data_IF_881685626086
#
_entry.id   IF_881685626086
#
_cell.length_a   1.000
_cell.length_b   1.000
_cell.length_c   1.000
_cell.angle_alpha   90.00
_cell.angle_beta   90.00
_cell.angle_gamma   90.00
#
_symmetry.space_group_name_H-M   'P 1'
#
loop_
_entity.id
_entity.type
_entity.pdbx_description
1 polymer ?
#
# COMPACT_ATOMS: atom_id res chain seq x y z
N UNK A 1 -18.14 -14.27 15.39
CA UNK A 1 -18.78 -13.97 14.37
C UNK A 1 -18.01 -13.27 12.92
N UNK A 2 -16.98 -13.42 12.47
CA UNK A 2 -15.69 -12.70 12.08
C UNK A 2 -15.03 -12.77 10.45
N UNK A 3 -16.29 -14.32 10.16
CA UNK A 3 -16.74 -14.61 9.03
C UNK A 3 -16.65 -13.50 7.84
N UNK A 4 -17.56 -12.78 7.90
CA UNK A 4 -18.57 -11.83 6.66
C UNK A 4 -16.86 -10.80 6.65
N UNK A 5 -16.44 -10.20 7.51
CA UNK A 5 -15.32 -9.27 7.61
C UNK A 5 -14.21 -9.89 6.84
N UNK A 6 -13.78 -11.04 6.93
CA UNK A 6 -12.66 -11.36 6.35
C UNK A 6 -13.23 -11.85 5.06
N UNK A 7 -13.40 -12.23 4.41
CA UNK A 7 -14.47 -12.39 3.31
C UNK A 7 -14.43 -11.37 2.37
N UNK A 8 -14.94 -10.13 2.82
CA UNK A 8 -14.84 -9.00 2.52
C UNK A 8 -13.51 -8.25 1.99
N UNK A 9 -12.38 -8.15 3.09
CA UNK A 9 -10.86 -8.19 2.87
C UNK A 9 -10.36 -9.13 1.92
N UNK A 10 -11.07 -10.10 1.82
CA UNK A 10 -10.20 -11.19 0.81
C UNK A 10 -10.61 -10.74 -0.60
N UNK A 11 -11.66 -10.19 -0.75
CA UNK A 11 -12.71 -10.04 -1.74
C UNK A 11 -11.65 -8.93 -2.52
N UNK A 12 -11.66 -7.54 -1.94
CA UNK A 12 -10.96 -6.61 -1.98
C UNK A 12 -9.37 -6.88 -2.19
N UNK A 13 -8.70 -7.62 -1.75
CA UNK A 13 -7.14 -8.32 -2.12
C UNK A 13 -7.33 -8.65 -3.30
N UNK A 14 -8.21 -9.63 -3.53
CA UNK A 14 -8.57 -10.35 -4.93
C UNK A 14 -8.94 -9.90 -5.66
N UNK A 15 -9.52 -8.73 -5.86
CA UNK A 15 -9.98 -7.90 -6.86
C UNK A 15 -8.86 -6.78 -7.06
N UNK A 16 -8.34 -6.23 -6.30
CA UNK A 16 -7.31 -5.49 -6.30
C UNK A 16 -5.87 -6.40 -7.20
N UNK A 17 -5.69 -7.27 -6.70
CA UNK A 17 -4.73 -8.29 -7.28
C UNK A 17 -5.11 -8.35 -9.05
N UNK A 18 -6.25 -9.03 -8.97
CA UNK A 18 -6.75 -8.76 -10.39
C UNK A 18 -6.82 -7.88 -11.08
N UNK A 19 -7.04 -6.61 -10.99
CA UNK A 19 -6.87 -5.74 -11.64
C UNK A 19 -5.21 -5.41 -11.76
N UNK A 20 -4.68 -5.19 -11.09
CA UNK A 20 -3.23 -5.28 -11.51
C UNK A 20 -2.66 -6.49 -12.50
N UNK A 21 -3.25 -7.74 -12.46
CA UNK A 21 -2.63 -8.52 -13.37
C UNK A 21 -3.03 -8.40 -14.80
N UNK A 22 -4.34 -7.53 -14.65
CA UNK A 22 -4.86 -7.90 -16.06
C UNK A 22 -4.25 -6.30 -16.56
N UNK A 23 -3.70 -5.36 -16.26
CA UNK A 23 -3.23 -4.11 -16.32
C UNK A 23 -1.80 -4.90 -16.94
N UNK A 24 -1.10 -5.94 -16.39
CA UNK A 24 0.09 -6.31 -16.75
C UNK A 24 -0.42 -7.66 -17.86
N UNK A 25 -0.94 -7.67 -18.05
CA UNK A 25 -1.22 -9.55 -19.23
C UNK A 25 -2.17 -8.17 -20.90
N UNK A 26 -2.74 -7.54 -20.56
CA UNK A 26 -3.59 -6.78 -21.29
C UNK A 26 -2.89 -5.98 -21.91
N UNK A 27 -2.56 -5.70 -22.76
CA UNK A 27 -1.82 -4.40 -23.67
C UNK A 27 -2.99 -3.41 -23.82
N UNK A 28 -3.52 -2.59 -22.73
CA UNK A 28 -4.40 -1.93 -22.84
C UNK A 28 -4.57 -0.68 -23.89
N UNK A 29 -3.35 -0.93 -23.96
CA UNK A 29 -3.31 0.37 -25.44
C UNK A 29 -4.17 0.32 -26.62
N UNK A 30 -4.73 -1.08 -26.98
CA UNK A 30 -5.58 -1.88 -27.52
C UNK A 30 -6.91 -0.64 -27.34
N UNK A 31 -7.28 -0.13 -26.28
CA UNK A 31 -9.27 0.50 -26.27
C UNK A 31 -8.63 1.72 -26.06
N UNK A 32 -7.84 2.51 -26.00
CA UNK A 32 -7.71 3.41 -26.34
C UNK A 32 -7.86 4.53 -24.74
N UNK A 33 -8.20 3.44 -23.59
CA UNK A 33 -8.41 3.86 -22.43
C UNK A 33 -7.12 3.62 -21.60
N UNK A 34 -6.34 4.43 -21.32
CA UNK A 34 -5.00 4.77 -20.12
C UNK A 34 -4.85 3.84 -19.37
N UNK A 35 -4.18 2.76 -18.78
CA UNK A 35 -4.14 1.96 -18.10
C UNK A 35 -4.25 2.14 -16.80
N UNK A 36 -4.08 3.29 -16.22
CA UNK A 36 -4.42 4.40 -15.06
C UNK A 36 -5.72 4.15 -14.43
N UNK A 37 -6.78 4.36 -16.12
CA UNK A 37 -8.19 4.08 -15.40
C UNK A 37 -9.08 3.05 -14.86
N UNK A 38 -8.32 1.52 -15.01
CA UNK A 38 -8.66 0.95 -14.64
C UNK A 38 -8.52 0.62 -13.06
N UNK A 39 -7.59 1.18 -12.46
CA UNK A 39 -7.97 1.35 -10.94
C UNK A 39 -9.09 2.08 -10.45
N UNK A 40 -9.74 3.29 -10.88
CA UNK A 40 -10.77 3.95 -10.54
C UNK A 40 -11.82 2.92 -9.86
N UNK A 41 -12.36 1.82 -10.95
CA UNK A 41 -13.49 1.07 -10.28
C UNK A 41 -13.15 -0.12 -9.79
N UNK A 42 -11.89 -0.50 -9.46
CA UNK A 42 -11.43 -1.28 -7.93
C UNK A 42 -11.59 -0.53 -6.73
N UNK A 43 -10.71 0.95 -7.06
CA UNK A 43 -10.93 1.86 -6.01
C UNK A 43 -12.48 2.14 -5.73
N UNK A 44 -13.45 2.04 -6.36
CA UNK A 44 -14.48 2.53 -6.11
C UNK A 44 -15.44 1.62 -5.44
N UNK A 45 -14.57 0.45 -6.24
CA UNK A 45 -15.50 -0.99 -5.52
C UNK A 45 -15.27 -1.44 -3.92
N UNK A 46 -13.85 -1.02 -3.73
CA UNK A 46 -13.07 -1.14 -2.63
C UNK A 46 -13.82 -0.24 -0.97
N UNK A 47 -13.68 0.87 -1.49
CA UNK A 47 -14.23 2.03 -1.03
C UNK A 47 -16.04 1.81 -0.59
N UNK A 48 -16.59 1.58 -1.50
CA UNK A 48 -17.84 1.15 -1.36
C UNK A 48 -18.08 -0.07 -0.22
N UNK A 49 -17.02 -1.51 -0.44
CA UNK A 49 -17.43 -2.64 0.10
C UNK A 49 -17.25 -2.24 1.56
N UNK A 50 -15.76 -1.58 1.71
CA UNK A 50 -15.46 -1.53 3.02
C UNK A 50 -16.24 -0.33 3.90
N UNK A 51 -16.76 0.64 3.06
CA UNK A 51 -17.70 1.10 3.55
C UNK A 51 -19.13 0.51 3.53
N UNK A 52 -19.61 0.07 2.93
CA UNK A 52 -20.82 -0.65 3.29
C UNK A 52 -20.80 -1.74 4.68
N UNK A 53 -19.62 -2.09 4.73
CA UNK A 53 -19.29 -3.30 5.83
C UNK A 53 -18.90 -2.83 7.23
N UNK A 54 -18.38 -1.73 6.98
CA UNK A 54 -18.54 -0.51 8.43
C UNK A 54 -19.73 0.17 8.70
N UNK A 55 -20.73 0.38 7.92
CA UNK A 55 -22.05 0.92 8.00
C UNK A 55 -22.64 -0.21 8.55
N UNK A 56 -23.11 -1.17 8.12
CA UNK A 56 -23.92 -2.90 8.08
C UNK A 56 -23.95 -2.53 9.39
N UNK A 57 -22.38 -2.70 9.58
CA UNK A 57 -22.26 -3.55 10.92
C UNK A 57 -22.29 -2.05 12.28
N UNK A 58 -21.88 -0.96 11.59
CA UNK A 58 -22.40 0.11 13.04
C UNK A 58 -23.29 0.22 14.06
N UNK A 59 -24.65 -0.51 13.69
CA UNK A 59 -25.76 -0.50 14.22
C UNK A 59 -25.68 -1.88 15.31
N UNK A 60 -24.82 -2.40 15.04
CA UNK A 60 -24.75 -4.21 16.15
C UNK A 60 -23.51 -3.76 17.00
N UNK A 61 -23.93 -3.43 17.78
CA UNK A 61 -22.66 -2.75 19.20
C UNK A 61 -21.81 -3.83 19.68
N UNK A 62 -21.13 -5.17 19.07
CA UNK A 62 -19.89 -6.19 19.49
C UNK A 62 -19.49 -6.43 18.48
N UNK A 63 -19.48 -6.14 17.24
CA UNK A 63 -18.85 -6.76 16.31
C UNK A 63 -17.64 -6.07 16.02
N UNK A 64 -16.25 -6.50 16.60
CA UNK A 64 -14.93 -6.43 17.00
C UNK A 64 -14.34 -6.15 15.55
N UNK A 65 -14.58 -7.16 14.74
CA UNK A 65 -13.88 -7.32 13.62
C UNK A 65 -14.40 -5.96 12.88
N UNK A 66 -15.34 -5.64 12.51
CA UNK A 66 -15.56 -4.05 11.62
C UNK A 66 -14.95 -2.85 12.77
N UNK A 67 -14.99 -2.95 13.82
CA UNK A 67 -14.04 -2.28 14.77
C UNK A 67 -12.28 -1.90 14.43
N UNK A 68 -12.18 -3.21 13.91
CA UNK A 68 -11.20 -3.69 13.82
C UNK A 68 -10.31 -3.14 11.92
N UNK A 69 -11.59 -3.30 11.21
CA UNK A 69 -11.72 -2.42 9.77
C UNK A 69 -11.39 -1.50 9.73
N UNK A 70 -12.48 -0.53 10.54
CA UNK A 70 -12.45 1.12 10.47
C UNK A 70 -11.14 1.39 11.08
N UNK A 71 -10.63 1.48 11.79
CA UNK A 71 -9.14 1.62 12.58
C UNK A 71 -8.04 1.13 11.55
N UNK A 72 -8.03 -0.14 10.71
CA UNK A 72 -7.46 -0.21 9.81
C UNK A 72 -7.61 0.42 8.24
N UNK A 73 -8.37 1.15 7.91
CA UNK A 73 -8.68 1.84 7.20
C UNK A 73 -8.14 3.54 7.36
N UNK A 74 -8.42 4.02 9.03
CA UNK A 74 -7.97 5.00 9.26
C UNK A 74 -6.44 5.36 9.07
N UNK A 75 -5.67 3.75 9.63
CA UNK A 75 -4.53 3.92 9.71
C UNK A 75 -3.71 4.08 8.24
N UNK A 76 -4.75 3.02 7.38
CA UNK A 76 -4.01 3.53 6.44
C UNK A 76 -4.29 4.50 5.10
N UNK A 77 -4.97 5.41 5.55
CA UNK A 77 -5.65 7.13 4.87
C UNK A 77 -4.67 7.57 5.60
N UNK A 78 -4.67 7.68 6.60
CA UNK A 78 -3.48 8.56 7.87
C UNK A 78 -1.66 8.39 6.97
N UNK A 79 -1.70 6.93 7.25
CA UNK A 79 -0.23 6.42 6.28
C UNK A 79 0.08 7.77 5.46
N UNK A 80 -0.85 6.92 4.13
CA UNK A 80 -0.49 7.69 2.65
C UNK A 80 -0.74 8.67 2.65
N UNK A 81 -1.52 9.29 3.59
CA UNK A 81 -1.78 11.01 3.55
C UNK A 81 -0.47 11.48 3.71
N UNK A 82 0.17 10.95 4.77
CA UNK A 82 1.85 11.22 4.95
C UNK A 82 2.94 11.17 4.56
N UNK A 83 2.62 9.89 3.79
CA UNK A 83 4.01 9.19 2.74
C UNK A 83 3.56 10.29 1.44
N UNK A 84 2.44 11.00 1.50
CA UNK A 84 2.11 11.51 -0.40
C UNK A 84 2.96 13.26 -0.39
N UNK A 85 3.55 13.80 0.46
CA UNK A 85 4.30 14.72 0.34
C UNK A 85 5.63 14.04 -0.01
N UNK A 86 6.28 12.91 0.55
CA UNK A 86 7.06 12.68 0.06
C UNK A 86 7.37 11.74 -1.18
N UNK A 87 6.46 11.32 -1.49
CA UNK A 87 5.99 10.30 -3.01
C UNK A 87 5.97 11.73 -3.89
N UNK A 88 5.44 12.82 -3.52
CA UNK A 88 5.51 13.87 -4.87
C UNK A 88 6.69 14.53 -4.63
N UNK A 89 7.98 14.60 -3.43
CA UNK A 89 9.36 14.98 -3.56
C UNK A 89 10.30 14.10 -4.14
N UNK A 90 10.32 13.00 -3.97
CA UNK A 90 10.69 11.64 -5.04
C UNK A 90 10.44 11.87 -6.37
N UNK A 91 9.10 11.69 -6.63
CA UNK A 91 8.69 11.80 -8.10
C UNK A 91 9.02 13.13 -8.95
N UNK A 92 8.84 14.39 -8.49
CA UNK A 92 9.23 15.55 -8.94
C UNK A 92 10.18 15.98 -8.60
N UNK A 93 11.35 16.17 -7.51
CA UNK A 93 12.57 16.77 -7.25
C UNK A 93 13.46 15.54 -7.84
N UNK A 94 13.13 14.74 -7.74
CA UNK A 94 14.50 13.71 -7.49
C UNK A 94 14.10 12.72 -8.44
N UNK A 95 12.96 12.62 -9.23
CA UNK A 95 12.49 12.27 -10.40
C UNK A 95 13.25 10.40 -10.22
N UNK A 96 12.92 9.98 -9.30
CA UNK A 96 13.44 8.35 -8.77
C UNK A 96 12.53 7.65 -9.45
N UNK A 97 11.03 8.11 -9.60
CA UNK A 97 9.97 7.26 -10.07
C UNK A 97 9.42 8.47 -11.28
N UNK A 98 9.48 7.89 -12.47
CA UNK A 98 8.47 8.40 -13.20
C UNK A 98 7.50 7.88 -13.85
N UNK A 99 6.37 8.68 -13.79
CA UNK A 99 5.09 7.67 -14.29
C UNK A 99 4.46 8.03 -15.46
N UNK A 100 4.56 6.78 -16.09
CA UNK A 100 5.15 6.92 -18.18
C UNK A 100 3.55 6.73 -18.72
N UNK A 101 2.30 7.59 -18.79
CA UNK A 101 1.28 7.80 -19.21
C UNK A 101 1.52 8.89 -19.59
N UNK A 102 0.77 9.46 -20.79
CA UNK A 102 0.60 10.85 -21.39
C UNK A 102 -0.76 11.04 -20.99
N UNK A 103 -1.25 10.14 -20.12
CA UNK A 103 -2.70 10.33 -19.22
C UNK A 103 -2.29 11.10 -17.77
N UNK A 104 -0.68 11.26 -17.54
CA UNK A 104 -0.29 12.08 -16.57
C UNK A 104 0.00 13.70 -17.05
N UNK A 105 -1.23 14.02 -17.12
CA UNK A 105 -1.00 15.82 -17.41
C UNK A 105 -0.17 16.23 -16.89
N UNK A 106 0.90 16.88 -17.54
CA UNK A 106 2.47 17.73 -17.07
C UNK A 106 2.34 18.38 -16.28
N UNK A 107 1.66 18.63 -15.59
CA UNK A 107 1.72 19.34 -14.20
C UNK A 107 0.43 18.72 -12.61
N UNK A 108 0.35 17.32 -13.11
CA UNK A 108 -0.64 17.83 -11.23
C UNK A 108 0.00 15.72 -10.86
N UNK A 109 -0.52 15.99 -9.27
CA UNK A 109 0.15 14.92 -8.72
C UNK A 109 0.17 13.23 -8.95
N UNK A 110 1.18 12.88 -7.87
CA UNK A 110 0.68 11.30 -8.16
C UNK A 110 -0.47 11.07 -8.08
N UNK A 111 -1.10 10.01 -9.31
CA UNK A 111 -2.56 9.56 -9.55
C UNK A 111 -2.99 9.30 -8.07
N UNK A 112 -4.08 10.23 -8.10
CA UNK A 112 -5.31 9.75 -6.91
C UNK A 112 -5.47 8.03 -6.63
N UNK A 113 -5.75 7.32 -7.81
CA UNK A 113 -5.70 5.58 -8.08
C UNK A 113 -4.43 5.06 -7.29
N UNK A 114 -3.35 5.57 -7.23
CA UNK A 114 -2.25 5.16 -6.63
C UNK A 114 -2.38 5.18 -5.33
N UNK A 115 -2.31 6.56 -5.08
CA UNK A 115 -2.63 7.46 -3.72
C UNK A 115 -3.46 6.00 -2.71
N UNK A 116 -4.56 6.02 -3.30
CA UNK A 116 -5.81 5.27 -2.74
C UNK A 116 -5.42 3.62 -2.92
N UNK A 117 -4.55 3.01 -3.57
CA UNK A 117 -4.11 1.91 -3.75
C UNK A 117 -3.42 1.66 -2.30
N UNK A 118 -2.08 2.70 -2.16
CA UNK A 118 -1.10 2.41 -1.59
C UNK A 118 -2.16 2.41 -0.09
N UNK A 119 -3.25 3.31 0.18
CA UNK A 119 -3.58 3.71 1.71
C UNK A 119 -4.83 2.03 1.68
N UNK A 120 -4.64 1.34 0.69
CA UNK A 120 -5.65 -0.16 0.80
C UNK A 120 -4.60 -1.06 0.92
N UNK A 121 -3.42 -0.69 1.06
CA UNK A 121 -2.15 -1.93 0.88
C UNK A 121 -1.93 -1.58 2.40
N UNK A 122 -1.51 -0.57 3.07
CA UNK A 122 -1.71 0.01 4.27
C UNK A 122 -2.59 -0.44 5.53
N UNK A 123 -4.17 -0.13 4.42
CA UNK A 123 -5.71 -0.62 5.06
C UNK A 123 -5.35 -2.76 5.36
N UNK A 124 -4.36 -3.21 4.43
CA UNK A 124 -4.77 -4.43 4.79
C UNK A 124 -3.71 -5.44 5.33
N UNK A 125 -2.44 -4.63 5.18
CA UNK A 125 -1.67 -4.84 5.93
C UNK A 125 -1.55 -5.40 7.62
N UNK A 126 -2.46 -4.07 8.14
CA UNK A 126 -2.61 -3.70 9.68
C UNK A 126 -3.71 -4.86 9.79
N UNK A 127 -4.49 -5.13 8.87
CA UNK A 127 -5.55 -6.03 9.33
C UNK A 127 -5.16 -7.22 9.44
N UNK A 128 -4.17 -7.82 8.57
CA UNK A 128 -3.63 -9.05 8.48
C UNK A 128 -2.59 -9.08 9.74
N UNK A 129 -2.36 -8.04 10.06
CA UNK A 129 -1.39 -7.92 11.44
C UNK A 129 -2.31 -8.28 13.09
N UNK A 130 -3.11 -7.35 13.22
CA UNK A 130 -3.80 -8.01 14.27
C UNK A 130 -4.88 -8.94 14.17
N UNK A 131 -4.99 -9.51 12.88
CA UNK A 131 -5.83 -10.89 12.48
C UNK A 131 -4.48 -12.22 13.19
N UNK A 132 -3.63 -11.96 13.00
CA UNK A 132 -2.89 -13.15 13.11
C UNK A 132 -2.79 -12.71 14.36
N UNK A 133 -2.61 -11.66 15.63
CA UNK A 133 -2.37 -11.56 16.97
C UNK A 133 -3.42 -12.09 17.35
N UNK A 134 -4.78 -11.65 17.17
CA UNK A 134 -6.12 -13.03 17.14
C UNK A 134 -6.18 -14.07 17.29
N UNK A 135 -5.34 -14.77 16.29
CA UNK A 135 -5.43 -16.23 16.86
C UNK A 135 -4.11 -16.52 17.49
N UNK A 136 -4.04 -15.95 18.39
CA UNK A 136 -2.98 -15.87 19.22
C UNK A 136 -1.67 -16.12 18.84
N UNK A 137 -0.81 -15.68 17.80
CA UNK A 137 0.57 -15.75 17.38
C UNK A 137 1.24 -14.37 17.87
N UNK A 138 2.21 -14.68 18.38
CA UNK A 138 2.79 -13.14 19.52
C UNK A 138 3.33 -12.32 18.31
N UNK A 139 3.17 -10.97 18.64
CA UNK A 139 3.50 -9.94 18.36
C UNK A 139 4.25 -9.59 17.51
N UNK A 140 5.57 -9.85 17.58
CA UNK A 140 6.48 -10.22 16.89
C UNK A 140 6.69 -10.79 15.88
N UNK A 141 5.88 -12.35 15.85
CA UNK A 141 5.97 -12.86 14.97
C UNK A 141 4.81 -12.58 13.66
N UNK A 142 3.81 -12.00 14.27
CA UNK A 142 3.18 -11.50 13.54
C UNK A 142 3.07 -10.29 12.82
N UNK A 143 3.99 -9.70 13.20
CA UNK A 143 4.82 -8.30 12.68
C UNK A 143 5.79 -9.24 11.52
N UNK A 144 6.65 -9.46 12.08
CA UNK A 144 7.62 -10.53 11.13
C UNK A 144 6.80 -11.21 9.45
N UNK A 145 5.77 -12.25 10.05
CA UNK A 145 4.82 -12.58 8.57
C UNK A 145 4.62 -11.20 8.36
N UNK A 146 3.90 -10.42 8.92
CA UNK A 146 2.99 -9.04 8.29
C UNK A 146 4.07 -8.30 7.18
N UNK A 147 5.60 -8.61 7.97
CA UNK A 147 6.81 -7.47 7.10
C UNK A 147 7.26 -8.33 5.96
N UNK A 148 7.47 -9.77 6.14
CA UNK A 148 7.52 -10.38 4.63
C UNK A 148 6.22 -10.47 3.69
N UNK A 149 5.58 -10.59 3.87
CA UNK A 149 4.51 -10.49 3.34
C UNK A 149 4.22 -9.34 2.50
N UNK A 150 4.38 -8.15 3.25
CA UNK A 150 4.62 -6.50 2.71
C UNK A 150 5.45 -6.40 1.58
N UNK A 151 6.91 -7.13 2.02
CA UNK A 151 7.94 -7.13 1.59
C UNK A 151 7.92 -7.65 -0.35
N UNK A 152 7.04 -8.95 -0.30
CA UNK A 152 6.94 -9.59 -1.09
C UNK A 152 5.73 -9.13 -2.01
N UNK A 153 4.97 -9.03 -1.41
CA UNK A 153 3.92 -7.57 -2.18
C UNK A 153 4.22 -6.73 -2.84
N UNK A 154 5.45 -6.13 -2.25
CA UNK A 154 6.16 -5.04 -2.80
C UNK A 154 6.39 -4.85 -3.92
N UNK A 155 7.22 -6.15 -4.23
CA UNK A 155 7.77 -6.57 -5.56
C UNK A 155 6.58 -6.78 -6.41
N UNK A 156 5.68 -7.19 -6.26
CA UNK A 156 4.22 -8.29 -6.95
C UNK A 156 3.76 -6.65 -7.52
N UNK A 157 3.15 -5.68 -6.08
CA UNK A 157 2.54 -5.07 -6.82
C UNK A 157 3.41 -3.67 -8.11
N UNK A 158 4.58 -3.68 -7.59
CA UNK A 158 5.75 -2.52 -8.13
C UNK A 158 5.88 -3.33 -9.60
N UNK A 159 6.27 -4.67 -9.78
CA UNK A 159 6.22 -5.27 -11.07
C UNK A 159 5.26 -5.41 -11.85
N UNK A 160 3.86 -5.93 -11.20
CA UNK A 160 2.86 -5.79 -12.10
C UNK A 160 2.22 -4.36 -12.98
N UNK A 161 2.48 -2.96 -11.95
CA UNK A 161 2.39 -2.05 -12.54
C UNK A 161 3.44 -1.55 -13.13
N UNK A 162 4.59 -2.29 -14.25
CA UNK A 162 5.42 -1.36 -14.76
C UNK A 162 4.92 -0.76 -15.98
N UNK A 163 3.67 -0.78 -16.28
CA UNK A 163 3.17 0.09 -17.68
C UNK A 163 2.80 1.35 -16.76
N UNK A 164 2.90 1.65 -15.56
CA UNK A 164 2.15 2.98 -14.78
C UNK A 164 3.30 3.88 -13.82
N UNK A 165 4.55 2.97 -13.74
CA UNK A 165 5.74 3.83 -13.41
C UNK A 165 6.98 2.98 -13.94
N UNK A 166 8.09 3.74 -14.38
CA UNK A 166 9.25 3.61 -14.56
C UNK A 166 10.59 3.91 -13.81
N UNK A 167 11.30 3.69 -12.95
CA UNK A 167 12.34 3.44 -12.27
C UNK A 167 13.66 4.27 -12.98
N UNK A 168 13.62 5.43 -12.81
CA UNK A 168 14.70 6.18 -13.23
C UNK A 168 16.26 5.62 -13.54
N UNK A 169 16.25 4.95 -14.72
CA UNK A 169 17.88 3.97 -14.75
C UNK A 169 18.73 5.28 -14.32
N UNK A 170 19.08 6.43 -14.53
CA UNK A 170 20.11 7.13 -14.58
C UNK A 170 20.58 7.65 -13.13
N UNK A 171 19.28 7.10 -11.97
CA UNK A 171 19.43 7.38 -10.67
C UNK A 171 19.26 5.78 -10.00
N UNK A 172 19.04 4.97 -10.90
CA UNK A 172 19.20 3.42 -9.66
C UNK A 172 19.40 2.63 -10.42
N UNK A 173 20.38 2.67 -11.38
CA UNK A 173 21.49 1.61 -12.54
C UNK A 173 22.26 1.09 -11.73
N UNK A 174 22.83 1.69 -10.41
CA UNK A 174 23.84 1.66 -9.63
C UNK A 174 23.03 0.62 -8.17
N UNK A 175 21.77 0.92 -8.34
CA UNK A 175 21.27 -0.02 -7.48
C UNK A 175 20.19 -1.46 -7.91
N UNK A 176 20.79 -2.20 -6.63
CA UNK A 176 20.62 -3.94 -6.88
C UNK A 176 19.04 -4.15 -7.45
N UNK A 177 18.35 -4.45 -8.46
CA UNK A 177 16.93 -4.68 -8.62
C UNK A 177 16.12 -6.19 -8.47
N UNK A 178 15.70 -6.24 -7.98
CA UNK A 178 14.65 -7.55 -7.75
C UNK A 178 13.89 -7.55 -8.98
N UNK A 179 13.31 -8.57 -10.05
CA UNK A 179 12.81 -7.88 -11.21
C UNK A 179 12.80 -6.50 -11.71
N UNK A 180 11.64 -5.76 -11.16
CA UNK A 180 11.74 -4.35 -11.95
C UNK A 180 11.65 -3.59 -10.84
N UNK A 181 12.05 -4.06 -9.48
CA UNK A 181 11.79 -2.99 -8.35
C UNK A 181 13.27 -2.96 -7.70
N UNK A 182 13.58 -2.06 -7.30
CA UNK A 182 15.01 -1.53 -6.81
C UNK A 182 14.62 -2.29 -5.26
N UNK A 183 15.38 -2.94 -4.86
CA UNK A 183 16.00 -3.83 -3.57
C UNK A 183 15.57 -2.60 -2.02
N UNK A 184 15.50 -1.32 -2.30
CA UNK A 184 15.66 -0.50 -1.06
C UNK A 184 13.92 -0.56 -0.77
N UNK A 185 12.86 -0.72 -1.49
CA UNK A 185 11.52 -0.59 -1.83
C UNK A 185 11.09 -1.94 -1.08
N UNK A 186 11.59 -3.14 -1.32
CA UNK A 186 11.00 -4.45 -0.82
C UNK A 186 11.80 -4.10 1.27
N UNK A 187 13.12 -3.88 1.27
CA UNK A 187 13.39 -3.43 2.51
C UNK A 187 12.67 -2.72 3.08
N UNK A 188 12.54 -1.29 2.71
CA UNK A 188 11.59 -0.66 3.43
C UNK A 188 10.35 -1.04 3.86
N UNK A 189 9.62 -1.62 2.87
CA UNK A 189 8.04 -2.22 3.17
C UNK A 189 8.48 -3.09 4.42
N UNK A 190 9.58 -4.46 4.59
CA UNK A 190 10.06 -5.55 4.91
C UNK A 190 10.32 -4.52 6.56
N UNK A 191 10.72 -3.36 6.59
CA UNK A 191 11.08 -3.07 8.33
C UNK A 191 10.01 -1.79 8.44
N UNK A 192 9.23 -1.28 8.29
CA UNK A 192 7.98 -0.62 8.25
C UNK A 192 7.02 -1.32 9.10
N UNK A 193 6.52 -3.16 8.34
CA UNK A 193 5.47 -3.69 8.84
C UNK A 193 6.43 -4.54 9.71
N UNK A 194 7.24 -4.95 10.01
CA UNK A 194 8.04 -5.69 11.15
C UNK A 194 8.06 -5.04 12.10
N UNK A 195 8.50 -3.37 12.16
CA UNK A 195 8.03 -2.59 13.58
C UNK A 195 7.05 -2.46 13.50
N UNK A 196 5.69 -2.61 12.77
CA UNK A 196 4.19 -2.59 13.24
C UNK A 196 4.23 -2.53 14.73
N UNK A 197 4.55 -3.53 15.65
CA UNK A 197 4.32 -3.24 17.09
C UNK A 197 4.95 -2.01 17.68
N UNK A 198 5.33 -1.66 17.27
CA UNK A 198 5.95 -0.22 18.02
C UNK A 198 5.27 0.72 17.48
N UNK A 199 4.55 0.87 16.21
CA UNK A 199 3.49 2.12 16.29
C UNK A 199 1.76 1.71 16.40
N UNK A 200 1.59 0.14 16.97
CA UNK A 200 0.20 -0.36 16.95
C UNK A 200 0.63 -1.03 18.54
N UNK A 201 0.07 0.06 19.56
CA UNK A 201 0.40 -0.07 20.73
C UNK A 201 -1.38 -0.42 20.89
N UNK A 202 -1.96 -1.61 21.50
CA UNK A 202 -3.47 -1.27 21.40
C UNK A 202 -4.03 -0.31 22.23
N UNK A 203 -3.28 0.65 22.67
CA UNK A 203 -4.16 2.17 23.63
C UNK A 203 -3.44 3.31 22.78
N UNK A 204 -3.02 3.28 21.57
CA UNK A 204 -2.66 4.38 20.42
C UNK A 204 -3.70 4.58 19.67
N UNK A 205 -3.83 5.46 19.57
CA UNK A 205 -5.21 6.20 18.40
C UNK A 205 -4.85 5.43 16.89
N UNK A 206 -5.02 4.82 15.81
CA UNK A 206 -4.89 4.59 14.43
C UNK A 206 -4.62 5.13 13.36
N UNK A 207 -5.31 6.74 13.71
CA UNK A 207 -4.69 7.70 13.05
C UNK A 207 -2.96 8.53 13.28
N UNK A 208 -3.38 7.77 14.72
CA UNK A 208 -1.25 8.56 14.95
C UNK A 208 -0.89 7.88 14.36
N UNK A 209 -1.10 6.47 15.04
CA UNK A 209 -0.25 5.37 14.28
C UNK A 209 0.11 5.61 13.16
N UNK A 210 -0.68 6.01 11.88
CA UNK A 210 -0.76 5.76 10.49
C UNK A 210 0.23 7.35 10.35
N UNK A 211 -0.17 8.06 11.13
CA UNK A 211 0.89 9.69 10.38
C UNK A 211 2.36 8.79 10.82
N UNK A 212 2.57 8.40 12.14
CA UNK A 212 3.77 8.03 12.74
C UNK A 212 4.25 6.87 11.69
N UNK A 213 3.70 6.31 10.75
CA UNK A 213 4.17 5.40 10.11
C UNK A 213 4.17 5.95 8.46
N UNK A 214 3.91 6.50 8.52
CA UNK A 214 3.63 7.12 7.06
C UNK A 214 5.33 8.27 6.94
N UNK A 215 5.12 9.22 8.37
CA UNK A 215 6.61 9.69 8.53
C UNK A 215 8.19 8.88 8.84
N UNK A 216 7.65 7.59 9.14
CA UNK A 216 8.44 6.72 9.73
C UNK A 216 9.00 6.14 8.01
N UNK A 217 8.33 5.31 7.14
CA UNK A 217 8.72 5.14 6.01
C UNK A 217 8.96 6.09 4.75
N UNK A 218 8.77 7.21 4.82
CA UNK A 218 9.32 8.54 4.09
C UNK A 218 11.43 8.59 4.59
N UNK A 219 11.44 8.08 5.89
CA UNK A 219 12.33 8.18 6.39
C UNK A 219 13.29 7.27 6.14
N UNK A 220 13.02 6.12 5.97
CA UNK A 220 13.69 4.76 5.62
C UNK A 220 13.48 4.61 4.37
N UNK A 221 12.27 5.35 3.65
CA UNK A 221 12.81 4.92 1.65
C UNK A 221 13.81 6.30 1.55
N UNK A 222 13.83 7.35 1.95
CA UNK A 222 14.88 8.48 1.94
C UNK A 222 16.34 7.94 2.27
N UNK A 223 16.34 7.31 3.51
CA UNK A 223 17.76 7.07 4.19
C UNK A 223 18.36 5.63 3.12
N UNK A 224 17.65 4.68 3.09
CA UNK A 224 17.82 3.05 1.84
C UNK A 224 18.23 3.96 0.80
N UNK A 225 17.31 5.21 0.39
CA UNK A 225 17.55 5.18 -1.18
C UNK A 225 19.34 6.16 -0.95
N UNK A 226 19.77 6.88 -0.12
CA UNK A 226 21.10 7.53 0.10
C UNK A 226 22.31 6.81 0.74
N UNK A 227 22.16 5.38 0.97
CA UNK A 227 22.77 4.34 1.23
C UNK A 227 23.03 3.65 -0.17
N UNK A 228 22.21 3.41 -1.16
CA UNK A 228 22.63 2.42 -2.00
C UNK A 228 22.83 3.44 -3.57
N UNK A 229 22.80 4.52 -3.03
CA UNK A 229 23.09 5.84 -3.96
C UNK A 229 24.21 5.96 -4.19
N UNK A 230 24.70 5.91 -2.48
CA UNK A 230 26.27 6.11 -2.41
C UNK A 230 27.70 5.11 -2.64
N UNK A 231 26.54 3.85 -3.45
CA UNK A 231 27.38 2.58 -3.33
C UNK A 231 27.48 2.30 -4.42
#
# INVERSE_FOLDING_TARGET
MSIKTDRAVLTVVFTTFLTFLLLFLLPIRSFGIGAIWWLYPNLLFAIGWFGYLIQLNRNTVEDESSQLLFHSVLFGSAATATYLPMDWLFSRKLQFIVYTSYDFGINVTTPIGLIMTWGLFGTLAVYCYHRLEMFGLHRFAASGITGLIAAIGSVVFYGLGKELWEWNALRVDNIPNIASVPIFIPITFLFIYTLCPYYFHRKQHALIAGIRCGLFMGIVMFSSFLIFWRL
#
